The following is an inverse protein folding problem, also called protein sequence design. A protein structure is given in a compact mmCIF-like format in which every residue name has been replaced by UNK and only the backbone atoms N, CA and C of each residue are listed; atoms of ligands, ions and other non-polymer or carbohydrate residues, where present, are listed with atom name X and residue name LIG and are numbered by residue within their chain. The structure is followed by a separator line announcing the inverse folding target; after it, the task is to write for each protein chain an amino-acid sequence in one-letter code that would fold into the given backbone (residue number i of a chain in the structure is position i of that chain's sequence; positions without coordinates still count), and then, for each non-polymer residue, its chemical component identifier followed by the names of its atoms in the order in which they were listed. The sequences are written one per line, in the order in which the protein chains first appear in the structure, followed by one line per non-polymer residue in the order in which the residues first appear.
data_IF_121218044159
#
_entry.id   IF_121218044159
#
_cell.length_a   1.000
_cell.length_b   1.000
_cell.length_c   1.000
_cell.angle_alpha   90.00
_cell.angle_beta   90.00
_cell.angle_gamma   90.00
#
_symmetry.space_group_name_H-M   'P 1'
#
loop_
_entity.id
_entity.type
_entity.pdbx_description
1 polymer ?
#
# COMPACT_ATOMS: atom_id res chain seq x y z
N UNK A 1 40.34 -26.52 -39.08
CA UNK A 1 39.89 -24.92 -38.76
C UNK A 1 38.81 -24.17 -38.74
N UNK A 2 38.46 -24.50 -39.90
CA UNK A 2 36.86 -23.52 -40.30
C UNK A 2 35.66 -23.89 -39.98
N UNK A 3 36.20 -25.88 -39.63
CA UNK A 3 35.10 -26.21 -38.85
C UNK A 3 34.31 -26.10 -37.69
N UNK A 4 35.82 -26.03 -36.96
CA UNK A 4 35.72 -25.95 -35.53
C UNK A 4 35.06 -24.10 -35.24
N UNK A 5 34.98 -23.09 -35.97
CA UNK A 5 34.73 -22.07 -36.37
C UNK A 5 33.41 -21.58 -35.86
N UNK A 6 32.58 -22.71 -37.26
CA UNK A 6 31.30 -22.72 -37.40
C UNK A 6 31.09 -23.44 -36.73
N UNK A 7 30.85 -24.41 -35.64
CA UNK A 7 30.21 -25.17 -34.53
C UNK A 7 30.31 -24.69 -33.27
N UNK A 8 31.47 -23.74 -33.08
CA UNK A 8 31.56 -22.75 -32.04
C UNK A 8 30.74 -21.30 -32.21
N UNK A 9 30.48 -20.92 -33.79
CA UNK A 9 29.67 -20.02 -33.91
C UNK A 9 28.31 -20.45 -33.89
N UNK A 10 27.50 -21.64 -33.93
CA UNK A 10 26.42 -22.28 -33.80
C UNK A 10 25.81 -22.55 -31.91
N UNK A 11 26.99 -22.87 -31.40
CA UNK A 11 26.93 -22.94 -30.08
C UNK A 11 26.51 -21.39 -28.86
N UNK A 12 27.00 -20.52 -29.55
CA UNK A 12 27.20 -19.32 -29.18
C UNK A 12 26.44 -18.56 -29.29
N UNK A 13 25.70 -19.05 -30.44
CA UNK A 13 24.32 -18.05 -31.24
C UNK A 13 23.11 -18.61 -30.33
N UNK A 14 23.08 -20.24 -30.12
CA UNK A 14 22.07 -20.62 -28.89
C UNK A 14 22.02 -20.41 -27.72
N UNK A 15 23.22 -19.83 -27.16
CA UNK A 15 23.30 -19.88 -26.00
C UNK A 15 22.83 -18.38 -25.74
N UNK A 16 22.87 -17.36 -26.92
CA UNK A 16 22.65 -15.91 -26.63
C UNK A 16 20.99 -16.05 -26.87
N UNK A 17 20.37 -17.26 -27.68
CA UNK A 17 18.93 -17.54 -27.84
C UNK A 17 18.64 -17.90 -26.80
N UNK A 18 19.18 -18.60 -25.22
CA UNK A 18 18.50 -19.43 -24.40
C UNK A 18 18.41 -17.98 -23.28
N UNK A 19 19.20 -17.52 -23.62
CA UNK A 19 19.46 -15.69 -22.65
C UNK A 19 18.36 -15.04 -22.78
N UNK A 20 17.94 -14.77 -24.29
CA UNK A 20 17.21 -13.84 -24.86
C UNK A 20 15.84 -14.70 -24.64
N UNK A 21 15.55 -15.82 -24.94
CA UNK A 21 14.36 -16.15 -24.28
C UNK A 21 14.35 -15.98 -22.94
N UNK A 22 14.95 -16.15 -21.71
CA UNK A 22 15.15 -15.86 -20.05
C UNK A 22 14.55 -14.36 -20.16
N UNK A 23 15.50 -13.25 -20.76
CA UNK A 23 15.09 -11.86 -20.57
C UNK A 23 13.75 -11.95 -20.77
N UNK A 24 13.30 -11.84 -22.36
CA UNK A 24 11.75 -11.51 -22.85
C UNK A 24 11.27 -12.65 -21.79
N UNK A 25 11.42 -13.52 -20.80
CA UNK A 25 10.29 -14.13 -19.71
C UNK A 25 10.67 -13.23 -18.46
N UNK A 26 11.76 -12.96 -18.32
CA UNK A 26 11.50 -11.88 -16.81
C UNK A 26 11.21 -10.32 -17.83
N UNK A 27 10.95 -10.01 -18.50
CA UNK A 27 10.56 -9.17 -18.88
C UNK A 27 9.09 -8.80 -19.14
N UNK A 28 8.32 -9.67 -19.76
CA UNK A 28 6.63 -10.09 -19.28
C UNK A 28 6.46 -10.50 -18.17
N UNK A 29 7.29 -11.18 -17.30
CA UNK A 29 6.82 -11.35 -15.49
C UNK A 29 6.92 -9.73 -15.14
N UNK A 30 7.98 -8.99 -15.48
CA UNK A 30 7.90 -7.45 -14.72
C UNK A 30 6.83 -6.54 -15.36
N UNK A 31 6.47 -6.62 -16.90
CA UNK A 31 5.32 -5.86 -17.39
C UNK A 31 4.30 -6.03 -17.04
N UNK A 32 3.75 -7.28 -16.74
CA UNK A 32 2.81 -8.30 -15.65
C UNK A 32 2.60 -7.33 -14.12
N UNK A 33 3.78 -7.20 -13.10
CA UNK A 33 4.04 -7.37 -12.00
C UNK A 33 3.41 -5.57 -12.39
N UNK A 34 4.05 -4.77 -13.06
CA UNK A 34 3.73 -3.90 -13.40
C UNK A 34 2.26 -3.05 -14.19
N UNK A 35 1.81 -3.87 -14.04
CA UNK A 35 0.03 -4.08 -14.91
C UNK A 35 -0.29 -3.08 -14.34
N UNK A 36 -1.56 -2.48 -14.81
CA UNK A 36 -2.26 -1.20 -14.81
C UNK A 36 -3.22 -1.44 -13.36
N UNK A 37 -3.80 -2.80 -13.00
CA UNK A 37 -4.15 -3.21 -12.42
C UNK A 37 -3.99 -2.80 -11.28
N UNK A 38 -2.20 -3.15 -10.67
CA UNK A 38 -1.57 -3.33 -9.30
C UNK A 38 -1.32 -1.43 -9.27
N UNK A 39 -1.11 -0.89 -9.99
CA UNK A 39 -0.85 0.31 -10.05
C UNK A 39 -1.66 0.88 -9.63
N UNK A 40 -2.88 0.43 -10.45
CA UNK A 40 -4.50 1.48 -10.05
C UNK A 40 -4.50 1.02 -8.46
N UNK A 41 -4.15 -0.12 -7.99
CA UNK A 41 -4.79 -0.73 -6.36
C UNK A 41 -3.99 0.31 -5.15
N UNK A 42 -2.25 0.73 -5.56
CA UNK A 42 -1.30 1.06 -4.70
C UNK A 42 -1.79 2.65 -4.61
N UNK A 43 -1.91 3.47 -6.12
CA UNK A 43 -2.69 4.66 -6.07
C UNK A 43 -4.33 4.75 -5.50
N UNK A 44 -4.69 4.11 -5.54
CA UNK A 44 -6.03 4.38 -5.26
C UNK A 44 -6.29 3.99 -3.54
N UNK A 45 -5.58 3.03 -2.74
CA UNK A 45 -4.70 3.24 -1.70
C UNK A 45 -5.02 4.40 -1.22
N UNK A 46 -3.52 5.43 -1.58
CA UNK A 46 -2.76 5.49 -1.03
C UNK A 46 -3.94 7.09 -0.91
N UNK A 47 -4.32 7.24 -1.80
CA UNK A 47 -5.61 8.24 -2.70
C UNK A 47 -6.83 8.32 -1.34
N UNK A 48 -7.32 6.82 -1.16
CA UNK A 48 -8.26 6.78 -0.08
C UNK A 48 -7.84 7.48 1.23
N UNK A 49 -6.38 7.43 1.58
CA UNK A 49 -5.67 7.65 3.06
C UNK A 49 -5.56 9.26 2.61
N UNK A 50 -5.43 9.56 1.45
CA UNK A 50 -5.32 11.18 1.59
C UNK A 50 -7.11 11.89 1.73
N UNK A 51 -7.81 10.71 1.47
CA UNK A 51 -9.45 11.24 1.31
C UNK A 51 -9.71 11.11 3.20
N UNK A 52 -9.04 10.35 4.17
CA UNK A 52 -9.07 10.10 5.24
C UNK A 52 -8.91 11.15 6.01
N UNK A 53 -7.34 11.30 5.81
CA UNK A 53 -6.38 12.29 6.69
C UNK A 53 -7.39 13.98 6.14
N UNK A 54 -7.73 14.15 4.58
CA UNK A 54 -8.52 15.63 4.28
C UNK A 54 -9.94 15.48 5.35
N UNK A 55 -10.36 14.54 5.64
CA UNK A 55 -11.60 14.75 7.02
C UNK A 55 -11.56 14.61 8.17
N UNK A 56 -10.19 14.89 9.06
CA UNK A 56 -9.39 14.75 10.19
C UNK A 56 -9.88 16.58 10.38
N UNK A 57 -9.28 17.27 9.73
CA UNK A 57 -10.11 18.61 10.89
C UNK A 57 -10.78 19.08 10.47
N UNK A 58 -12.31 18.27 9.78
CA UNK A 58 -13.58 18.44 9.75
C UNK A 58 -14.14 17.72 11.25
N UNK A 59 -13.94 16.76 11.46
CA UNK A 59 -14.10 15.66 13.04
C UNK A 59 -13.61 16.64 14.23
N UNK A 60 -12.01 16.69 13.94
CA UNK A 60 -11.74 17.90 14.97
C UNK A 60 -12.53 19.43 15.40
N UNK A 61 -13.31 20.13 14.43
CA UNK A 61 -14.03 20.93 14.19
C UNK A 61 -15.41 20.37 14.69
N UNK A 62 -15.82 19.70 14.70
CA UNK A 62 -17.24 18.48 15.17
C UNK A 62 -16.84 18.46 16.43
N UNK A 63 -15.81 17.82 16.91
CA UNK A 63 -15.35 17.42 18.42
C UNK A 63 -15.40 18.91 19.21
N UNK A 64 -14.84 19.94 18.79
CA UNK A 64 -14.49 21.51 19.47
C UNK A 64 -16.05 21.48 19.59
N UNK A 65 -16.89 22.20 18.74
CA UNK A 65 -18.69 22.17 19.05
C UNK A 65 -19.13 21.36 19.97
N UNK A 66 -18.94 19.82 20.31
CA UNK A 66 -19.62 18.89 21.01
C UNK A 66 -18.62 19.59 22.27
N UNK A 67 -17.80 19.64 22.46
CA UNK A 67 -17.10 20.14 23.94
C UNK A 67 -17.42 21.56 24.40
N UNK A 68 -17.60 22.41 23.54
CA UNK A 68 -18.82 23.87 23.32
C UNK A 68 -19.42 23.57 24.25
N UNK A 69 -20.85 22.54 23.60
CA UNK A 69 -22.05 22.49 23.89
C UNK A 69 -21.84 21.81 25.23
N UNK A 70 -21.03 21.10 25.63
CA UNK A 70 -20.80 20.35 26.80
C UNK A 70 -20.48 21.11 28.10
N UNK A 71 -19.47 22.14 27.79
CA UNK A 71 -18.98 23.30 28.57
C UNK A 71 -20.28 24.27 28.91
N UNK A 72 -21.16 24.49 28.35
CA UNK A 72 -22.00 25.20 28.31
C UNK A 72 -23.25 24.84 29.19
N UNK A 73 -23.42 23.43 29.06
CA UNK A 73 -24.48 22.63 29.93
C UNK A 73 -23.52 22.61 31.41
N UNK A 74 -22.74 22.64 31.52
CA UNK A 74 -21.97 22.27 32.61
C UNK A 74 -21.96 23.36 33.62
N UNK A 75 -21.79 24.97 32.45
CA UNK A 75 -21.85 25.95 33.27
C UNK A 75 -23.68 26.10 33.93
N UNK A 76 -24.54 25.81 32.63
CA UNK A 76 -25.63 26.11 33.33
C UNK A 76 -26.18 24.96 34.15
N UNK A 77 -25.75 23.91 34.06
CA UNK A 77 -25.64 23.05 35.59
C UNK A 77 -25.03 23.53 36.71
N UNK A 78 -24.29 24.19 36.64
CA UNK A 78 -23.25 24.79 38.35
C UNK A 78 -24.45 25.68 38.72
N UNK A 79 -25.03 26.90 37.74
CA UNK A 79 -26.03 28.21 37.79
C UNK A 79 -27.24 26.96 39.16
N UNK A 80 -28.10 26.36 38.56
CA UNK A 80 -28.72 25.20 39.40
C UNK A 80 -28.49 24.32 40.42
N UNK A 81 -27.18 23.57 40.61
CA UNK A 81 -26.71 23.84 41.79
C UNK A 81 -26.53 24.78 43.01
N UNK A 82 -26.47 25.96 42.41
CA UNK A 82 -26.12 27.08 43.06
C UNK A 82 -27.11 27.40 43.90
N UNK A 83 -28.49 27.73 43.08
CA UNK A 83 -30.36 27.62 43.22
C UNK A 83 -30.33 26.54 44.42
N UNK A 84 -30.21 25.27 44.10
CA UNK A 84 -30.43 24.30 44.90
C UNK A 84 -29.60 24.14 46.63
N UNK A 85 -28.28 24.54 46.25
CA UNK A 85 -27.54 24.63 47.91
C UNK A 85 -28.24 25.95 48.49
N UNK A 86 -28.58 26.99 47.98
CA UNK A 86 -29.65 28.49 48.67
C UNK A 86 -31.03 27.94 49.48
N UNK A 87 -31.15 27.22 48.13
CA UNK A 87 -32.91 25.81 48.77
C UNK A 87 -32.45 25.61 50.05
N UNK A 88 -31.68 24.44 49.66
CA UNK A 88 -31.39 23.76 51.14
C UNK A 88 -30.79 24.84 52.34
N UNK A 89 -29.88 26.10 52.28
CA UNK A 89 -30.02 26.72 53.53
C UNK A 89 -31.57 27.68 54.31
N UNK A 90 -32.33 27.85 52.92
CA UNK A 90 -33.81 28.30 53.55
C UNK A 90 -34.36 27.19 54.07
N UNK A 91 -34.16 26.19 53.47
CA UNK A 91 -35.09 24.58 54.36
C UNK A 91 -34.40 24.66 55.67
N UNK A 92 -33.09 24.48 55.50
CA UNK A 92 -32.46 24.21 57.19
C UNK A 92 -32.69 25.07 58.20
N UNK A 93 -33.20 27.04 57.78
CA UNK A 93 -33.38 28.12 58.62
C UNK A 93 -34.96 27.83 59.20
N UNK A 94 -35.88 27.30 58.00
CA UNK A 94 -36.87 26.62 57.94
C UNK A 94 -37.03 25.82 59.33
N UNK A 95 -36.47 24.66 58.82
CA UNK A 95 -37.00 23.40 59.84
C UNK A 95 -36.06 23.93 61.48
N UNK A 96 -35.15 24.42 61.57
CA UNK A 96 -34.68 24.60 62.75
C UNK A 96 -35.78 25.76 63.59
N UNK A 97 -36.21 26.86 62.46
CA UNK A 97 -37.68 27.72 63.15
C UNK A 97 -38.70 26.99 63.76
N UNK A 98 -39.13 25.75 62.95
CA UNK A 98 -40.37 24.78 63.26
C UNK A 98 -39.82 23.89 64.12
N UNK A 99 -38.56 23.69 64.69
CA UNK A 99 -38.32 22.92 65.71
C UNK A 99 -38.19 23.13 67.39
N UNK A 100 -37.24 25.03 67.27
CA UNK A 100 -37.85 26.21 68.16
C UNK A 100 -39.35 26.08 68.72
N UNK A 101 -40.16 26.93 67.60
CA UNK A 101 -41.54 26.62 67.62
C UNK A 101 -42.80 25.71 68.29
N UNK A 102 -42.06 24.27 67.80
CA UNK A 102 -42.80 23.25 68.06
C UNK A 102 -42.43 22.49 69.27
N UNK A 103 -41.24 23.25 70.21
CA UNK A 103 -40.33 22.36 71.55
C UNK A 103 -41.75 22.05 72.90
N UNK A 104 -42.27 22.70 72.47
CA UNK A 104 -43.56 22.27 73.44
C UNK A 104 -44.66 21.28 73.59
N UNK A 105 -44.62 20.61 71.85
CA UNK A 105 -45.66 19.85 71.56
C UNK A 105 -44.98 18.12 71.63
N UNK A 106 -45.93 17.10 71.85
CA UNK A 106 -45.14 15.90 71.96
C UNK A 106 -45.04 15.26 70.46
N UNK A 107 -43.86 15.03 70.09
CA UNK A 107 -44.24 14.16 68.77
C UNK A 107 -43.94 15.25 67.95
N UNK A 108 -43.37 16.28 68.25
CA UNK A 108 -43.45 17.72 67.08
C UNK A 108 -41.86 17.60 66.91
N UNK A 109 -40.84 18.09 67.85
CA UNK A 109 -39.14 17.65 68.20
C UNK A 109 -38.73 16.41 67.24
N UNK A 110 -39.48 15.18 67.35
CA UNK A 110 -38.91 14.07 66.32
C UNK A 110 -38.91 14.27 65.05
N UNK A 111 -39.93 15.14 64.62
CA UNK A 111 -40.77 15.40 63.21
C UNK A 111 -39.54 16.13 62.28
N UNK A 112 -39.45 17.25 63.50
CA UNK A 112 -38.44 17.94 63.27
C UNK A 112 -37.50 17.83 63.14
N UNK A 113 -36.35 16.91 63.63
CA UNK A 113 -35.30 16.35 63.82
C UNK A 113 -35.52 15.34 62.76
N UNK A 114 -35.93 14.29 62.43
CA UNK A 114 -36.01 14.09 61.19
C UNK A 114 -36.06 15.00 59.39
N UNK A 115 -36.52 15.98 59.90
CA UNK A 115 -36.64 16.93 58.43
C UNK A 115 -35.17 17.55 58.66
N UNK A 116 -34.46 17.71 59.93
CA UNK A 116 -32.81 18.53 59.62
C UNK A 116 -32.11 17.45 58.58
N UNK A 117 -32.25 16.27 59.61
CA UNK A 117 -31.19 15.16 59.14
C UNK A 117 -31.56 14.56 57.50
N UNK A 118 -32.49 14.81 57.04
CA UNK A 118 -32.96 14.56 55.37
C UNK A 118 -32.30 15.57 54.58
N UNK A 119 -32.67 16.89 54.99
CA UNK A 119 -32.03 18.28 54.77
C UNK A 119 -30.20 17.94 54.69
N UNK A 120 -29.77 17.37 56.03
CA UNK A 120 -28.56 17.46 55.88
C UNK A 120 -28.02 16.64 55.28
N UNK A 121 -28.53 15.42 54.37
CA UNK A 121 -27.81 14.46 54.12
C UNK A 121 -28.31 14.98 52.33
N UNK A 122 -29.62 15.94 52.15
CA UNK A 122 -29.62 16.47 51.10
C UNK A 122 -28.84 17.03 50.76
N UNK A 123 -28.20 18.18 51.26
CA UNK A 123 -26.64 19.28 51.63
C UNK A 123 -25.54 18.83 51.35
N UNK A 124 -25.61 17.55 51.32
CA UNK A 124 -24.06 16.62 51.55
C UNK A 124 -24.06 15.81 50.24
N UNK A 125 -25.43 15.86 49.35
CA UNK A 125 -25.29 15.04 48.06
C UNK A 125 -25.50 16.11 46.67
N UNK A 126 -25.82 17.37 47.11
CA UNK A 126 -26.14 18.74 46.48
C UNK A 126 -24.26 19.52 46.48
N UNK A 127 -24.08 19.23 47.46
CA UNK A 127 -22.16 19.68 47.71
C UNK A 127 -21.39 18.85 46.86
N UNK A 128 -21.84 17.14 47.07
CA UNK A 128 -21.03 16.17 46.39
C UNK A 128 -20.97 16.92 44.98
N UNK A 129 -22.40 16.63 44.49
CA UNK A 129 -22.64 16.75 43.09
C UNK A 129 -22.05 17.82 42.46
N UNK A 130 -21.73 19.33 43.36
CA UNK A 130 -20.99 20.72 42.45
C UNK A 130 -19.81 20.22 42.78
N UNK A 131 -19.32 19.19 43.44
CA UNK A 131 -17.50 19.28 43.45
C UNK A 131 -17.38 18.48 42.03
N UNK A 132 -18.36 17.25 41.97
CA UNK A 132 -18.34 16.39 40.35
C UNK A 132 -18.50 17.58 39.75
N UNK A 133 -18.98 17.94 39.43
CA UNK A 133 -19.67 19.37 38.42
C UNK A 133 -18.41 20.10 38.26
N UNK A 134 -17.36 20.87 38.96
CA UNK A 134 -16.41 21.78 38.93
C UNK A 134 -15.00 20.99 38.44
N UNK A 135 -15.33 19.69 38.85
CA UNK A 135 -13.83 18.51 38.17
C UNK A 135 -14.50 18.47 36.97
N UNK A 136 -15.48 18.03 36.40
CA UNK A 136 -15.56 17.92 34.98
C UNK A 136 -15.70 18.94 34.30
N UNK A 137 -15.57 20.45 34.61
CA UNK A 137 -15.80 21.18 34.07
C UNK A 137 -14.44 21.46 34.07
N UNK A 138 -13.22 21.81 34.74
CA UNK A 138 -11.69 21.21 34.59
C UNK A 138 -11.53 20.33 33.56
N UNK A 139 -11.53 19.68 33.48
CA UNK A 139 -11.47 18.39 32.65
C UNK A 139 -12.15 18.95 30.88
N UNK A 140 -12.93 19.53 30.58
CA UNK A 140 -13.80 19.83 29.60
C UNK A 140 -12.91 20.95 29.72
N UNK A 141 -12.94 21.71 29.87
CA UNK A 141 -11.73 23.20 29.94
C UNK A 141 -10.55 22.79 28.98
N UNK A 142 -9.81 21.53 29.66
CA UNK A 142 -8.15 21.15 29.30
C UNK A 142 -8.54 20.12 27.79
N UNK A 143 -9.61 19.40 28.10
CA UNK A 143 -9.69 18.88 26.70
C UNK A 143 -9.92 19.67 25.47
N UNK A 144 -10.95 21.06 25.64
CA UNK A 144 -10.88 22.35 24.61
C UNK A 144 -9.67 22.72 24.60
N UNK A 145 -8.89 23.20 25.43
CA UNK A 145 -7.37 23.90 25.02
C UNK A 145 -6.63 22.74 24.29
N UNK A 146 -6.74 21.16 24.73
CA UNK A 146 -5.71 20.32 24.05
C UNK A 146 -6.82 20.01 22.03
N UNK A 147 -7.66 20.16 22.43
CA UNK A 147 -8.59 20.01 21.34
C UNK A 147 -8.07 21.55 20.27
N UNK A 148 -7.85 22.92 20.62
CA UNK A 148 -7.63 23.64 19.87
C UNK A 148 -6.51 23.77 19.42
N UNK A 149 -5.29 23.00 20.07
CA UNK A 149 -3.84 23.13 20.01
C UNK A 149 -3.80 22.04 18.71
N UNK A 150 -4.62 21.25 18.85
CA UNK A 150 -4.28 19.94 18.06
C UNK A 150 -4.97 20.04 16.67
N UNK A 151 -6.23 21.23 16.70
CA UNK A 151 -7.07 21.66 15.49
C UNK A 151 -5.80 22.33 14.45
N UNK A 152 -5.40 23.42 15.00
CA UNK A 152 -4.30 24.08 14.98
C UNK A 152 -3.05 23.53 13.92
N UNK A 153 -2.46 22.67 14.56
CA UNK A 153 -1.57 21.66 14.10
C UNK A 153 -2.13 20.84 12.95
N UNK A 154 -3.14 20.34 12.86
CA UNK A 154 -3.58 19.64 11.95
C UNK A 154 -4.40 20.72 10.94
N UNK A 155 -4.62 21.97 10.85
CA UNK A 155 -4.72 23.05 9.73
C UNK A 155 -3.61 23.40 8.84
N UNK A 156 -2.47 23.00 9.75
CA UNK A 156 -1.36 23.68 9.51
C UNK A 156 -0.65 22.25 8.27
N UNK A 157 -0.61 21.00 8.85
CA UNK A 157 0.34 20.05 8.73
C UNK A 157 -0.66 18.73 7.65
N UNK A 158 -1.92 18.74 8.23
CA UNK A 158 -2.52 18.09 6.97
C UNK A 158 -2.86 18.24 5.59
N UNK A 159 -2.77 19.58 5.20
CA UNK A 159 -2.82 20.10 4.13
C UNK A 159 -1.22 19.55 3.74
N UNK A 160 0.01 19.90 3.93
CA UNK A 160 1.27 19.90 3.59
C UNK A 160 1.23 18.02 3.17
N UNK A 161 0.84 17.38 4.12
CA UNK A 161 0.70 15.54 3.70
C UNK A 161 -0.03 15.70 2.85
N UNK A 162 -1.40 15.69 2.46
CA UNK A 162 -1.82 15.50 1.53
C UNK A 162 -1.41 15.98 0.08
N UNK A 163 -0.84 17.04 -0.11
CA UNK A 163 -0.31 17.52 -0.93
C UNK A 163 1.16 16.62 -1.48
N UNK A 164 1.69 16.28 -0.72
CA UNK A 164 2.95 15.42 -0.33
C UNK A 164 2.43 13.65 -1.00
N UNK A 165 1.53 13.49 -0.19
CA UNK A 165 1.13 12.10 -0.54
C UNK A 165 0.59 12.38 -2.20
N UNK A 166 -0.24 12.99 -2.49
CA UNK A 166 -1.40 13.09 -3.76
C UNK A 166 0.34 13.34 -4.81
N UNK A 167 0.86 13.65 -4.82
CA UNK A 167 2.20 13.97 -5.75
C UNK A 167 3.07 12.74 -5.51
N UNK A 168 3.44 12.70 -4.92
CA UNK A 168 4.10 11.03 -4.50
C UNK A 168 3.01 10.17 -5.09
N UNK A 169 2.10 9.95 -4.71
CA UNK A 169 0.94 8.72 -6.27
C UNK A 169 1.12 9.15 -7.58
N UNK A 170 0.79 10.23 -7.88
CA UNK A 170 0.81 10.73 -9.57
C UNK A 170 2.33 10.47 -9.91
N UNK A 171 3.35 10.72 -8.80
CA UNK A 171 5.05 10.24 -9.58
C UNK A 171 5.18 8.46 -9.69
N UNK A 172 4.47 7.52 -8.47
CA UNK A 172 4.86 6.85 -8.28
C UNK A 172 3.98 5.82 -9.90
N UNK A 173 2.81 6.54 -9.92
CA UNK A 173 1.84 6.13 -11.39
C UNK A 173 2.38 6.85 -12.69
N UNK A 174 3.43 7.90 -12.51
CA UNK A 174 3.78 8.20 -13.68
C UNK A 174 5.42 7.49 -14.21
N UNK A 175 6.20 6.62 -13.05
CA UNK A 175 7.25 6.26 -13.19
C UNK A 175 6.75 4.51 -13.48
N UNK A 176 5.65 3.83 -12.73
CA UNK A 176 5.24 2.35 -13.40
C UNK A 176 4.96 2.18 -14.43
N UNK A 177 4.14 3.34 -15.21
CA UNK A 177 3.88 3.66 -16.88
C UNK A 177 5.17 3.88 -17.52
N UNK A 178 6.10 4.47 -17.20
CA UNK A 178 7.33 5.08 -17.60
C UNK A 178 8.32 3.34 -17.73
N UNK A 179 7.97 2.65 -16.58
CA UNK A 179 8.44 1.24 -16.64
C UNK A 179 8.27 0.36 -17.49
N UNK A 180 6.63 0.09 -17.26
CA UNK A 180 5.86 -0.83 -17.94
C UNK A 180 6.43 -0.61 -19.72
N UNK A 181 6.38 0.72 -19.77
CA UNK A 181 6.82 1.56 -21.75
C UNK A 181 7.97 0.91 -21.69
N UNK A 182 8.97 1.23 -21.09
CA UNK A 182 10.68 0.13 -21.21
C UNK A 182 10.75 -1.35 -21.35
N UNK A 183 9.98 -1.77 -20.57
CA UNK A 183 9.95 -3.27 -20.67
C UNK A 183 9.34 -3.52 -21.76
N UNK A 184 8.10 -3.26 -22.28
CA UNK A 184 7.25 -3.64 -23.08
C UNK A 184 8.81 -2.96 -24.42
N UNK A 185 9.15 -1.92 -24.90
CA UNK A 185 10.34 -1.69 -26.05
C UNK A 185 11.54 -2.53 -25.63
N UNK A 186 12.46 -3.04 -24.72
CA UNK A 186 13.23 -4.25 -24.49
C UNK A 186 12.86 -5.48 -25.19
N UNK A 187 11.50 -6.03 -24.51
CA UNK A 187 10.85 -6.91 -24.87
C UNK A 187 10.79 -7.18 -26.49
N UNK A 188 10.62 -6.24 -27.38
CA UNK A 188 10.70 -5.79 -28.72
C UNK A 188 11.44 -5.63 -29.29
N UNK A 189 12.57 -5.41 -28.96
CA UNK A 189 14.23 -5.22 -29.26
C UNK A 189 14.74 -6.66 -29.29
N UNK A 190 14.33 -7.38 -27.84
CA UNK A 190 14.21 -8.90 -28.09
C UNK A 190 13.86 -9.82 -29.04
N UNK A 191 12.81 -9.38 -29.20
CA UNK A 191 12.06 -10.63 -29.93
C UNK A 191 12.82 -10.39 -31.19
N UNK A 192 12.59 -8.92 -31.69
CA UNK A 192 13.70 -8.86 -32.82
C UNK A 192 15.04 -9.31 -33.14
N UNK A 193 16.00 -9.22 -32.00
CA UNK A 193 17.30 -9.82 -32.46
C UNK A 193 16.96 -11.80 -32.00
N UNK A 194 16.43 -12.15 -31.58
CA UNK A 194 16.10 -13.43 -31.30
C UNK A 194 15.36 -14.08 -32.95
N UNK A 195 14.43 -13.40 -33.62
CA UNK A 195 14.21 -13.59 -35.06
C UNK A 195 15.28 -13.78 -36.02
N UNK A 196 16.26 -12.27 -35.72
CA UNK A 196 17.64 -12.42 -36.40
C UNK A 196 18.43 -13.82 -36.59
N UNK A 197 18.65 -13.99 -34.75
CA UNK A 197 19.88 -15.25 -34.63
C UNK A 197 18.81 -16.57 -35.38
N UNK A 198 17.62 -16.77 -34.62
CA UNK A 198 16.73 -17.83 -35.69
C UNK A 198 17.23 -18.01 -37.26
N UNK A 199 17.00 -16.66 -38.11
CA UNK A 199 17.56 -16.79 -39.18
C UNK A 199 19.23 -17.52 -39.70
N UNK A 200 20.13 -16.45 -38.66
CA UNK A 200 20.82 -16.83 -38.89
C UNK A 200 21.87 -18.62 -38.73
N UNK A 201 20.86 -19.07 -37.45
CA UNK A 201 20.86 -20.35 -37.43
C UNK A 201 20.54 -21.05 -38.71
N UNK A 202 19.34 -20.67 -38.72
CA UNK A 202 18.54 -21.65 -40.26
C UNK A 202 20.19 -21.41 -41.56
N UNK A 203 20.08 -20.05 -41.73
CA UNK A 203 21.77 -20.25 -42.96
C UNK A 203 22.43 -20.92 -43.03
N UNK A 204 23.08 -21.42 -41.40
CA UNK A 204 24.29 -22.00 -40.89
C UNK A 204 23.63 -23.86 -41.21
N UNK A 205 22.36 -23.98 -40.59
CA UNK A 205 22.41 -25.39 -40.96
C UNK A 205 21.85 -25.10 -42.48
N UNK A 206 21.55 -24.59 -43.53
CA UNK A 206 21.21 -24.83 -45.05
C UNK A 206 23.07 -24.96 -45.68
N UNK A 207 23.81 -23.92 -44.82
CA UNK A 207 25.28 -24.48 -45.20
C UNK A 207 26.21 -25.51 -44.81
N UNK A 208 25.41 -26.05 -43.56
CA UNK A 208 26.35 -27.36 -43.50
C UNK A 208 25.67 -28.35 -44.37
N UNK A 209 24.60 -28.57 -44.47
CA UNK A 209 23.54 -29.54 -45.61
C UNK A 209 24.49 -29.17 -46.92
N UNK A 210 24.80 -28.53 -47.38
CA UNK A 210 25.53 -28.23 -48.41
C UNK A 210 26.29 -28.68 -48.65
N UNK A 211 27.54 -28.50 -47.54
CA UNK A 211 28.81 -28.71 -47.28
C UNK A 211 29.14 -30.17 -47.48
N UNK A 212 27.71 -30.94 -46.77
CA UNK A 212 27.97 -32.22 -46.50
C UNK A 212 27.37 -33.04 -47.55
N UNK A 213 26.63 -32.37 -48.90
CA UNK A 213 26.41 -32.79 -49.94
C UNK A 213 27.64 -32.90 -50.95
N UNK A 214 28.24 -31.47 -50.66
CA UNK A 214 29.64 -31.80 -51.83
C UNK A 214 30.47 -32.53 -51.28
N UNK A 215 30.57 -32.72 -50.11
CA UNK A 215 31.62 -33.69 -49.39
C UNK A 215 31.20 -35.20 -49.91
N UNK A 216 29.90 -35.69 -50.00
CA UNK A 216 29.04 -37.06 -50.72
C UNK A 216 29.75 -36.84 -51.57
N UNK A 217 29.77 -35.81 -52.79
CA UNK A 217 29.72 -35.32 -54.48
C UNK A 217 30.77 -35.86 -54.66
N UNK A 218 32.15 -35.40 -53.96
CA UNK A 218 33.58 -35.54 -53.94
C UNK A 218 33.64 -37.02 -53.59
N UNK A 219 33.57 -37.40 -52.30
CA UNK A 219 33.63 -38.91 -52.05
C UNK A 219 33.12 -39.78 -52.99
N UNK A 220 31.98 -39.74 -54.18
CA UNK A 220 31.50 -40.45 -54.85
C UNK A 220 32.61 -40.22 -56.02
N UNK A 221 32.90 -39.25 -56.27
CA UNK A 221 33.79 -38.62 -57.85
C UNK A 221 35.25 -39.80 -57.56
N UNK A 222 35.47 -39.23 -56.12
CA UNK A 222 37.21 -39.81 -55.66
C UNK A 222 37.06 -41.53 -56.25
N UNK A 223 35.71 -42.57 -55.65
CA UNK A 223 35.38 -43.70 -55.40
C UNK A 223 35.26 -44.12 -57.13
N UNK A 224 35.07 -43.29 -57.82
CA UNK A 224 34.56 -43.82 -59.39
C UNK A 224 36.00 -43.69 -59.96
N UNK A 225 37.04 -42.46 -59.35
CA UNK A 225 38.21 -42.57 -59.88
C UNK A 225 39.13 -43.44 -59.67
N UNK A 226 38.98 -43.78 -58.49
CA UNK A 226 39.66 -45.17 -58.02
C UNK A 226 39.34 -46.23 -59.10
N UNK A 227 37.79 -46.40 -59.30
CA UNK A 227 37.63 -47.50 -59.92
C UNK A 227 38.05 -47.82 -61.03
N UNK A 228 38.00 -46.45 -62.30
CA UNK A 228 38.39 -46.28 -63.21
C UNK A 228 39.73 -46.74 -63.76
N UNK A 229 40.72 -46.18 -63.27
CA UNK A 229 41.67 -46.74 -62.41
C UNK A 229 42.30 -48.04 -62.56
N UNK A 230 41.27 -48.74 -61.37
CA UNK A 230 41.51 -49.95 -61.51
C UNK A 230 41.26 -50.53 -62.44
N UNK A 231 40.38 -50.23 -63.29
CA UNK A 231 39.74 -51.24 -64.67
C UNK A 231 40.71 -50.80 -65.82
N UNK A 232 40.86 -49.80 -65.81
CA UNK A 232 42.05 -48.60 -67.19
C UNK A 232 43.55 -49.40 -66.65
N UNK A 233 44.12 -50.23 -65.32
CA UNK A 233 45.11 -51.05 -65.24
C UNK A 233 44.78 -52.65 -65.21
N UNK A 234 43.01 -52.98 -65.35
CA UNK A 234 43.36 -54.39 -65.64
C UNK A 234 43.52 -54.65 -67.15
N UNK A 235 42.36 -53.55 -67.93
CA UNK A 235 42.57 -53.49 -69.54
C UNK A 235 43.73 -53.48 -70.09
N UNK A 236 44.81 -53.25 -69.30
CA UNK A 236 46.71 -52.85 -70.10
C UNK A 236 47.07 -54.17 -70.03
N UNK A 237 46.53 -55.11 -68.62
CA UNK A 237 47.29 -55.98 -67.82
C UNK A 237 46.49 -57.55 -69.35
N UNK A 238 45.37 -57.27 -69.78
CA UNK A 238 44.56 -58.10 -70.70
C UNK A 238 45.40 -57.96 -72.39
N UNK A 239 45.88 -56.48 -72.52
CA UNK A 239 46.52 -56.19 -73.74
C UNK A 239 48.20 -57.22 -74.32
N UNK A 240 48.50 -57.28 -72.51
CA UNK A 240 49.68 -57.91 -72.75
C UNK A 240 49.87 -59.23 -72.57
N UNK A 241 48.71 -59.93 -72.19
CA UNK A 241 48.92 -61.33 -72.04
C UNK A 241 48.14 -62.25 -73.47
N UNK A 242 47.47 -61.26 -74.58
CA UNK A 242 47.22 -61.62 -75.81
C UNK A 242 48.65 -61.49 -77.06
N UNK A 243 49.73 -61.03 -76.52
CA UNK A 243 51.26 -61.04 -77.19
C UNK A 243 51.71 -62.02 -76.48
#
# INVERSE_FOLDING_TARGET
QHETRFLNGGAVLMSVMVVLKRLIGSLELLSSALDEKTTEGTTASILETVGHLSHLPVKEDARRMSLDRLADVCLSMREHVSDMQETMRYLRTFAVTVKITGAGLPGFSAFAEEILERIQSGTQEVSRFAMQLEAMYAQLTAAKDFSAETAQEYAHTVPAIVEDLSRNAANVGDHQKSMAGMAKQVGNLARGVQMKIAAVLSALQIGDITRQRIEHVRTSLDILDAYLLERGADTRKDEWAVR
#
